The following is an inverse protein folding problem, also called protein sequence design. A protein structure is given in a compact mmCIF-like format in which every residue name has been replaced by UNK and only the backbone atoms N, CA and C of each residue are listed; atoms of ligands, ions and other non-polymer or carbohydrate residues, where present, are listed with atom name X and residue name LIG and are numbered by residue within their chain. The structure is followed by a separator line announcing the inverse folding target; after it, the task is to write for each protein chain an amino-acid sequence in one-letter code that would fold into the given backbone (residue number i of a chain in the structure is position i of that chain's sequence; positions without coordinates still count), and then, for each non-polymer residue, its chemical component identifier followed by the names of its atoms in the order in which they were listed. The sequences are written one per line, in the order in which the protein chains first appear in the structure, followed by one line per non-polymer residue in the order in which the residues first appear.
data_IF_990184605255
#
_entry.id   IF_990184605255
#
_cell.length_a   1.000
_cell.length_b   1.000
_cell.length_c   1.000
_cell.angle_alpha   90.00
_cell.angle_beta   90.00
_cell.angle_gamma   90.00
#
_symmetry.space_group_name_H-M   'P 1'
#
loop_
_entity.id
_entity.type
_entity.pdbx_description
1 polymer ?
#
# COMPACT_ATOMS: atom_id res chain seq x y z
N UNK A 1 17.20 8.14 -5.51
CA UNK A 1 15.62 8.40 -6.33
C UNK A 1 15.24 7.57 -6.55
N UNK A 2 14.07 6.92 -6.47
CA UNK A 2 13.10 5.53 -6.62
C UNK A 2 11.66 6.16 -7.09
N UNK A 3 10.96 5.47 -7.80
CA UNK A 3 9.09 5.71 -8.33
C UNK A 3 8.55 5.82 -7.08
N UNK A 4 7.99 7.21 -7.03
CA UNK A 4 6.59 7.01 -6.16
C UNK A 4 5.61 5.73 -5.78
N UNK A 5 5.25 4.84 -5.07
CA UNK A 5 4.63 4.47 -4.65
C UNK A 5 3.01 4.44 -5.27
N UNK A 6 2.62 5.85 -4.78
CA UNK A 6 1.46 6.67 -4.75
C UNK A 6 0.96 6.76 -6.44
N UNK A 7 2.16 7.84 -7.29
CA UNK A 7 1.74 8.33 -8.35
C UNK A 7 2.62 7.32 -9.52
N UNK A 8 3.66 6.71 -9.27
CA UNK A 8 4.86 6.06 -10.09
C UNK A 8 5.76 7.36 -10.50
N UNK A 9 6.00 7.93 -10.46
CA UNK A 9 6.77 9.06 -10.71
C UNK A 9 7.59 8.93 -9.66
N UNK A 10 9.43 9.62 -10.69
CA UNK A 10 10.27 9.38 -10.15
C UNK A 10 10.33 10.58 -8.71
N UNK A 11 10.85 10.11 -7.56
CA UNK A 11 11.31 11.04 -6.57
C UNK A 11 12.31 10.96 -5.52
N UNK A 12 13.30 12.20 -4.69
CA UNK A 12 13.58 11.98 -3.40
C UNK A 12 13.23 11.15 -2.55
N UNK A 13 14.70 10.29 -2.02
CA UNK A 13 14.28 9.08 -1.28
C UNK A 13 15.37 8.92 -0.54
N UNK A 14 15.24 8.64 1.34
CA UNK A 14 16.16 9.03 2.03
C UNK A 14 16.08 7.08 2.81
N UNK A 15 16.68 6.58 3.14
CA UNK A 15 17.23 5.22 3.54
C UNK A 15 17.32 6.35 5.20
N UNK A 16 16.09 5.71 5.88
CA UNK A 16 16.07 5.84 7.39
C UNK A 16 17.02 4.96 8.11
N UNK A 17 16.07 3.20 7.95
CA UNK A 17 16.90 2.60 8.61
C UNK A 17 17.09 1.48 7.48
N UNK A 18 17.39 0.04 7.94
CA UNK A 18 17.67 -1.06 7.51
C UNK A 18 16.32 -1.81 6.66
N UNK A 19 14.92 -1.43 6.93
CA UNK A 19 13.48 -1.57 6.72
C UNK A 19 13.00 -0.42 6.25
N UNK A 20 13.07 0.68 6.85
CA UNK A 20 12.42 1.98 6.53
C UNK A 20 12.74 2.85 5.58
N UNK A 21 12.21 3.34 4.66
CA UNK A 21 12.54 4.39 3.55
C UNK A 21 11.85 5.77 3.93
N UNK A 22 11.89 7.10 3.36
CA UNK A 22 10.89 8.14 3.07
C UNK A 22 10.95 8.41 1.60
N UNK A 23 9.97 8.69 1.51
CA UNK A 23 9.85 9.54 -0.31
C UNK A 23 9.45 10.68 -0.30
N UNK A 24 9.96 11.65 -0.90
CA UNK A 24 9.66 12.95 -1.15
C UNK A 24 9.39 13.30 -2.38
N UNK A 25 7.71 13.04 -2.17
CA UNK A 25 6.97 12.83 -3.51
C UNK A 25 6.70 14.61 -3.77
N UNK A 26 6.76 15.44 -5.35
CA UNK A 26 6.15 16.83 -5.36
C UNK A 26 4.94 16.56 -5.38
N UNK A 27 4.75 15.58 -5.87
CA UNK A 27 2.99 15.41 -6.59
C UNK A 27 1.85 14.70 -5.33
N UNK A 28 2.61 13.78 -4.53
CA UNK A 28 1.99 12.75 -3.51
C UNK A 28 2.06 13.80 -1.97
N UNK A 29 3.20 14.45 -1.82
CA UNK A 29 3.80 14.85 -0.39
C UNK A 29 4.68 13.83 -0.16
N UNK A 30 5.31 13.99 0.99
CA UNK A 30 6.46 13.31 2.16
C UNK A 30 5.55 12.20 3.12
N UNK A 31 5.95 10.66 2.58
CA UNK A 31 5.51 10.10 3.36
C UNK A 31 6.34 8.97 3.87
N UNK A 32 6.79 7.86 4.48
CA UNK A 32 7.29 6.56 4.98
C UNK A 32 6.72 5.40 4.40
N UNK A 33 7.60 4.40 4.33
CA UNK A 33 7.22 3.21 4.29
C UNK A 33 8.76 1.84 4.69
N UNK A 34 7.95 0.58 4.57
CA UNK A 34 8.64 -0.15 5.06
C UNK A 34 9.00 -0.97 3.53
N UNK A 35 10.16 -1.43 3.10
CA UNK A 35 10.80 -2.27 2.59
C UNK A 35 9.89 -3.41 1.97
N UNK A 36 9.40 -4.11 2.93
CA UNK A 36 8.58 -5.30 2.84
C UNK A 36 7.00 -4.59 2.07
N UNK A 37 6.40 -3.72 2.39
CA UNK A 37 5.47 -3.26 1.98
C UNK A 37 5.05 -2.78 0.96
N UNK A 38 6.42 -2.23 0.02
CA UNK A 38 6.42 -2.63 -1.47
C UNK A 38 6.41 -3.35 -2.22
N UNK A 39 6.53 -4.78 -2.15
CA UNK A 39 6.49 -5.94 -2.17
C UNK A 39 4.89 -6.51 -2.36
N UNK A 40 4.37 -6.31 -1.10
CA UNK A 40 3.09 -6.45 -0.90
C UNK A 40 1.76 -5.95 -1.82
N UNK A 41 2.06 -4.27 -1.44
CA UNK A 41 1.94 -3.80 -2.21
C UNK A 41 1.77 -3.55 -3.84
N UNK A 42 3.09 -4.07 -3.88
CA UNK A 42 2.99 -3.70 -6.29
C UNK A 42 2.10 -5.45 -6.34
N UNK A 43 2.27 -6.40 -5.42
CA UNK A 43 1.30 -7.39 -5.65
C UNK A 43 0.15 -6.83 -5.79
N UNK A 44 -0.20 -6.05 -4.93
CA UNK A 44 -1.51 -6.11 -4.67
C UNK A 44 -2.11 -5.05 -5.89
N UNK A 45 -1.60 -4.05 -5.97
CA UNK A 45 -1.81 -3.19 -6.85
C UNK A 45 -1.91 -4.34 -8.79
N UNK A 46 -1.17 -5.14 -8.93
CA UNK A 46 -1.42 -5.46 -9.84
C UNK A 46 -2.74 -6.86 -10.30
N UNK A 47 -2.97 -6.65 -8.84
CA UNK A 47 -4.41 -7.55 -9.34
C UNK A 47 -5.76 -6.56 -9.24
N UNK A 48 -5.05 -5.39 -9.03
CA UNK A 48 -6.23 -4.16 -9.67
C UNK A 48 -6.79 -4.13 -10.92
N UNK A 49 -7.83 -3.76 -11.27
CA UNK A 49 -8.17 -3.16 -12.48
C UNK A 49 -7.75 -1.68 -12.87
N UNK A 50 -7.68 -0.99 -13.73
CA UNK A 50 -7.25 0.37 -13.97
C UNK A 50 -8.06 1.62 -13.17
N UNK A 51 -9.36 1.26 -13.12
CA UNK A 51 -10.43 1.88 -12.38
C UNK A 51 -9.79 1.99 -10.63
N UNK A 52 -9.66 0.85 -9.87
CA UNK A 52 -9.34 0.63 -8.78
C UNK A 52 -7.95 1.14 -8.09
N UNK A 53 -7.35 1.14 -9.64
CA UNK A 53 -5.39 1.64 -9.25
C UNK A 53 -5.68 2.88 -8.85
N UNK A 54 -6.31 3.66 -9.93
CA UNK A 54 -6.40 4.94 -9.60
C UNK A 54 -7.44 5.57 -8.77
N UNK A 55 -8.21 4.60 -7.52
CA UNK A 55 -8.98 5.10 -6.59
C UNK A 55 -8.53 4.77 -5.69
N UNK A 56 -7.07 3.87 -5.20
CA UNK A 56 -6.10 3.50 -4.44
C UNK A 56 -5.48 4.68 -4.26
N UNK A 57 -4.86 5.62 -5.42
CA UNK A 57 -3.84 6.67 -5.47
C UNK A 57 -4.22 7.57 -5.34
N UNK A 58 -5.68 7.82 -5.93
CA UNK A 58 -6.26 8.71 -5.15
C UNK A 58 -6.48 8.99 -3.22
N UNK A 59 -6.90 7.62 -2.58
CA UNK A 59 -6.68 7.30 -1.49
C UNK A 59 -5.50 7.71 -0.87
N UNK A 60 -4.89 7.19 -0.94
CA UNK A 60 -3.20 7.31 -0.71
C UNK A 60 -3.00 8.68 -0.91
N UNK A 61 -3.10 9.70 -1.60
CA UNK A 61 -2.76 11.01 -1.87
C UNK A 61 -3.71 11.47 -0.78
N UNK A 62 -4.71 11.27 -0.52
CA UNK A 62 -5.27 12.11 0.28
C UNK A 62 -4.78 11.87 1.50
N UNK A 63 -4.70 10.30 2.24
CA UNK A 63 -3.49 10.21 3.43
C UNK A 63 -2.82 11.33 4.03
N UNK A 64 -1.97 11.04 2.91
CA UNK A 64 -0.25 11.69 2.90
C UNK A 64 -0.61 13.99 2.66
N UNK A 65 -1.62 13.85 2.60
CA UNK A 65 -2.30 15.25 2.76
C UNK A 65 -2.73 15.70 3.86
N UNK A 66 -3.27 14.97 4.55
CA UNK A 66 -3.73 14.63 5.87
C UNK A 66 -2.49 14.61 7.54
N UNK A 67 -1.53 14.17 7.04
CA UNK A 67 -0.61 14.28 8.09
C UNK A 67 0.91 13.19 7.64
N UNK A 68 1.64 13.13 8.80
CA UNK A 68 2.66 12.41 8.56
C UNK A 68 1.78 10.86 8.30
N UNK A 69 2.65 10.06 7.37
CA UNK A 69 2.05 8.92 7.05
C UNK A 69 3.45 7.63 6.94
N UNK A 70 3.26 6.59 7.54
CA UNK A 70 4.17 5.58 7.27
C UNK A 70 3.24 4.02 7.20
N UNK A 71 3.44 3.70 5.20
CA UNK A 71 2.56 2.56 5.48
C UNK A 71 3.75 1.19 5.56
N UNK A 72 2.80 0.26 6.28
CA UNK A 72 4.02 -0.65 6.91
C UNK A 72 3.57 -2.18 6.42
N UNK A 73 3.66 -3.25 6.44
CA UNK A 73 3.45 -4.44 6.20
C UNK A 73 2.85 -5.17 7.22
N UNK A 74 2.29 -5.34 7.33
CA UNK A 74 1.26 -6.14 8.45
C UNK A 74 1.25 -7.62 8.68
N UNK A 75 3.08 -7.43 9.54
CA UNK A 75 3.53 -9.00 9.79
C UNK A 75 4.49 -8.46 11.10
N UNK A 76 4.00 -8.41 12.35
CA UNK A 76 4.77 -8.17 13.77
C UNK A 76 5.94 -7.49 14.40
N UNK A 77 6.44 -6.83 13.31
CA UNK A 77 7.40 -6.45 13.55
C UNK A 77 7.62 -4.68 12.80
N UNK A 78 7.15 -3.63 13.90
CA UNK A 78 7.56 -2.47 13.89
C UNK A 78 6.97 -1.34 15.10
N UNK A 79 7.95 -0.91 15.58
CA UNK A 79 8.06 -0.25 16.68
C UNK A 79 7.34 1.30 16.19
N UNK A 80 6.76 1.16 15.83
CA UNK A 80 5.95 2.29 14.92
C UNK A 80 4.25 2.35 14.31
N UNK A 81 3.62 3.46 14.61
CA UNK A 81 2.04 3.85 14.43
C UNK A 81 1.98 4.03 12.57
N UNK A 82 1.61 2.87 12.00
CA UNK A 82 1.35 3.43 10.46
C UNK A 82 0.10 2.89 9.66
N UNK A 83 -0.37 3.06 8.40
CA UNK A 83 -1.39 2.77 7.89
C UNK A 83 -0.80 1.42 7.51
N UNK A 84 -1.50 0.29 7.75
CA UNK A 84 -1.03 -1.24 7.38
C UNK A 84 -2.29 -1.11 5.73
N UNK A 85 -1.71 -2.13 4.82
CA UNK A 85 -2.19 -2.51 3.67
C UNK A 85 -3.86 -2.94 4.46
N UNK A 86 -3.96 -3.89 4.83
CA UNK A 86 -5.37 -3.66 5.42
C UNK A 86 -6.76 -2.86 5.76
N UNK A 87 -5.48 -2.07 6.34
CA UNK A 87 -6.24 -0.91 6.70
C UNK A 87 -6.75 0.04 5.71
N UNK A 88 -5.54 0.34 4.59
CA UNK A 88 -5.93 0.61 3.44
C UNK A 88 -6.89 0.12 2.23
N UNK A 89 -7.33 -1.13 2.85
CA UNK A 89 -8.71 -1.45 1.90
C UNK A 89 -9.75 -1.44 2.95
N UNK A 90 -9.71 -1.20 4.28
CA UNK A 90 -10.89 -0.67 5.06
C UNK A 90 -11.28 0.76 4.58
N UNK A 91 -9.77 1.34 4.63
CA UNK A 91 -10.61 2.85 3.88
C UNK A 91 -11.15 3.06 2.28
N UNK A 92 -10.65 2.04 1.73
CA UNK A 92 -10.90 1.71 -0.03
C UNK A 92 -12.43 1.23 0.03
N UNK A 93 -13.30 0.54 1.12
CA UNK A 93 -14.14 0.05 1.30
C UNK A 93 -15.29 0.42 2.54
N UNK A 94 -15.73 1.42 2.82
CA UNK A 94 -16.12 1.43 3.62
C UNK A 94 -17.46 1.43 4.02
N UNK A 95 -18.16 0.52 2.87
CA UNK A 95 -19.62 0.07 3.36
C UNK A 95 -19.18 -1.68 3.34
N UNK A 96 -17.95 -2.43 3.58
CA UNK A 96 -18.21 -3.68 3.97
C UNK A 96 -18.51 -4.64 2.52
N UNK A 97 -18.49 -4.20 1.36
CA UNK A 97 -18.54 -5.02 0.22
C UNK A 97 -17.42 -5.83 -0.03
N UNK A 98 -17.36 -6.99 0.66
CA UNK A 98 -16.68 -8.19 0.46
C UNK A 98 -15.92 -8.52 -0.32
N UNK A 99 -14.80 -7.69 -0.59
CA UNK A 99 -14.36 -8.44 -1.87
C UNK A 99 -13.95 -9.85 -1.70
N UNK A 100 -14.73 -10.44 -2.09
CA UNK A 100 -15.25 -12.39 -2.53
C UNK A 100 -13.64 -12.44 -2.74
N UNK A 101 -12.54 -12.62 -1.47
CA UNK A 101 -11.55 -14.14 -1.69
C UNK A 101 -11.87 -15.27 -2.68
N UNK A 102 -12.05 -15.08 -3.84
CA UNK A 102 -12.45 -16.92 -4.92
C UNK A 102 -11.02 -17.40 -4.74
N UNK A 103 -11.18 -17.65 -3.54
CA UNK A 103 -10.45 -19.40 -3.28
C UNK A 103 -11.52 -20.34 -3.43
N UNK A 104 -12.15 -20.46 -4.31
CA UNK A 104 -12.33 -21.55 -4.32
C UNK A 104 -10.65 -22.26 -5.39
N UNK A 105 -10.20 -22.76 -4.35
CA UNK A 105 -9.52 -23.86 -4.71
C UNK A 105 -10.73 -25.31 -4.52
N UNK A 106 -11.27 -25.50 -6.02
CA UNK A 106 -11.82 -26.51 -5.85
C UNK A 106 -11.00 -27.86 -6.34
N UNK A 107 -10.48 -28.38 -5.34
CA UNK A 107 -9.87 -29.24 -4.96
C UNK A 107 -10.26 -30.25 -4.59
N UNK A 108 -11.02 -31.05 -5.34
CA UNK A 108 -12.07 -32.58 -5.06
C UNK A 108 -10.60 -33.04 -6.02
N UNK A 109 -9.72 -32.95 -5.51
CA UNK A 109 -8.98 -34.29 -5.96
C UNK A 109 -9.94 -35.26 -4.86
N UNK A 110 -10.00 -36.22 -5.38
CA UNK A 110 -10.82 -37.45 -4.90
C UNK A 110 -9.90 -38.56 -5.70
N UNK A 111 -9.67 -39.76 -5.03
CA UNK A 111 -8.73 -40.59 -5.61
C UNK A 111 -9.27 -41.42 -6.92
#
# INVERSE_FOLDING_TARGET
MKRCLVCGHEAPTKTLSLLLEEVDCPYCGSYRYELAFQTSYDFFLSQQSEKERKRIQKQMQKLIKQGAVCFVDDYEKVEMDGYALYELLDVLNPLGIDVAHNNTIDSNYKD
#
